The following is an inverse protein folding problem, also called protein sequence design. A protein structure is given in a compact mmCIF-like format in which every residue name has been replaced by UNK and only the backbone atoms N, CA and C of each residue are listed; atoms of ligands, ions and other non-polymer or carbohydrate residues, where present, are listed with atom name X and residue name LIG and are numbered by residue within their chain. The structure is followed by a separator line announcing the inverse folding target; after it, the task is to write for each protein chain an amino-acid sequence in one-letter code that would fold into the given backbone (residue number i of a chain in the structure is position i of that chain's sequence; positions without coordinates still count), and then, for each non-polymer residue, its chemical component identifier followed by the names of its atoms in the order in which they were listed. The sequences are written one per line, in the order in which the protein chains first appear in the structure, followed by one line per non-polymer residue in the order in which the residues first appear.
data_IF_108457487237
#
_entry.id   IF_108457487237
#
_cell.length_a   1.000
_cell.length_b   1.000
_cell.length_c   1.000
_cell.angle_alpha   90.00
_cell.angle_beta   90.00
_cell.angle_gamma   90.00
#
_symmetry.space_group_name_H-M   'P 1'
#
loop_
_entity.id
_entity.type
_entity.pdbx_description
1 polymer ?
#
# COMPACT_ATOMS: atom_id res chain seq x y z
N UNK A 1 -48.35 23.98 -4.70
CA UNK A 1 -47.49 22.63 -4.26
C UNK A 1 -45.59 22.85 -5.31
N UNK A 2 -44.85 22.94 -4.50
CA UNK A 2 -43.63 23.65 -5.39
C UNK A 2 -42.36 21.91 -5.47
N UNK A 3 -42.54 21.36 -6.15
CA UNK A 3 -41.82 20.85 -6.85
C UNK A 3 -40.00 21.14 -6.62
N UNK A 4 -39.24 20.42 -5.83
CA UNK A 4 -38.08 20.64 -5.71
C UNK A 4 -37.48 20.25 -6.86
N UNK A 5 -36.61 20.08 -7.59
CA UNK A 5 -35.60 19.30 -8.28
C UNK A 5 -34.61 18.50 -7.50
N UNK A 6 -34.54 17.04 -7.71
CA UNK A 6 -33.53 16.62 -7.46
C UNK A 6 -31.88 17.16 -7.63
N UNK A 7 -31.31 16.61 -6.64
CA UNK A 7 -29.93 16.86 -7.09
C UNK A 7 -29.37 15.46 -8.25
N UNK A 8 -29.37 15.64 -9.24
CA UNK A 8 -28.31 14.46 -9.94
C UNK A 8 -26.91 14.54 -10.12
N UNK A 9 -26.49 14.06 -8.48
CA UNK A 9 -25.40 14.03 -8.57
C UNK A 9 -24.43 13.41 -9.89
N UNK A 10 -23.73 14.22 -10.84
CA UNK A 10 -22.88 13.04 -11.32
C UNK A 10 -22.42 12.25 -11.36
N UNK A 11 -22.99 10.81 -11.62
CA UNK A 11 -21.87 9.45 -11.35
C UNK A 11 -21.04 9.72 -12.35
N UNK A 12 -19.50 9.95 -11.47
CA UNK A 12 -18.56 10.11 -12.32
C UNK A 12 -18.37 8.56 -12.44
N UNK A 13 -18.95 8.03 -13.47
CA UNK A 13 -18.85 6.30 -13.72
C UNK A 13 -17.59 6.44 -14.29
N UNK A 14 -15.75 6.56 -13.84
CA UNK A 14 -15.03 6.36 -14.31
C UNK A 14 -15.34 4.83 -14.04
N UNK A 15 -15.69 4.02 -15.00
CA UNK A 15 -15.42 2.88 -15.01
C UNK A 15 -14.13 1.91 -15.89
N UNK A 16 -13.37 1.91 -14.30
CA UNK A 16 -12.14 1.73 -14.11
C UNK A 16 -12.01 0.20 -13.86
N UNK A 17 -11.75 -0.81 -14.19
CA UNK A 17 -11.44 -2.16 -14.33
C UNK A 17 -11.39 -3.04 -12.94
N UNK A 18 -12.60 -3.27 -12.00
CA UNK A 18 -12.69 -4.08 -10.82
C UNK A 18 -11.48 -5.55 -10.73
N UNK A 19 -11.96 -5.75 -11.88
CA UNK A 19 -10.94 -6.95 -11.82
C UNK A 19 -10.23 -7.17 -13.17
N UNK A 20 -9.06 -7.70 -12.68
CA UNK A 20 -7.69 -8.41 -13.54
C UNK A 20 -7.33 -9.77 -13.51
N UNK A 21 -6.86 -10.66 -14.19
CA UNK A 21 -6.22 -11.93 -14.56
C UNK A 21 -4.79 -11.86 -14.39
N UNK A 22 -4.41 -12.65 -13.45
CA UNK A 22 -2.63 -12.65 -13.32
C UNK A 22 -2.39 -13.98 -13.18
N UNK A 23 -1.29 -14.37 -13.65
CA UNK A 23 -0.84 -15.65 -13.38
C UNK A 23 0.44 -15.81 -11.92
N UNK A 24 0.15 -16.70 -12.01
CA UNK A 24 1.73 -17.27 -10.61
C UNK A 24 2.54 -17.22 -11.30
N UNK A 25 3.40 -16.57 -11.02
CA UNK A 25 4.93 -16.79 -11.52
C UNK A 25 5.53 -17.33 -10.64
N UNK A 26 7.70 -17.69 -10.90
CA UNK A 26 7.89 -18.37 -10.14
C UNK A 26 9.35 -17.05 -9.95
N UNK A 27 9.76 -16.82 -8.54
CA UNK A 27 11.23 -16.03 -8.48
C UNK A 27 12.48 -17.66 -8.95
N UNK A 28 13.17 -17.24 -9.95
CA UNK A 28 14.42 -18.31 -10.22
C UNK A 28 15.46 -18.04 -8.84
N UNK A 29 15.30 -19.13 -8.90
CA UNK A 29 16.56 -19.23 -7.43
C UNK A 29 17.58 -20.26 -7.61
N UNK A 30 19.24 -20.31 -7.74
CA UNK A 30 19.70 -21.36 -8.23
C UNK A 30 19.78 -22.09 -7.24
N UNK A 31 19.45 -22.22 -6.08
CA UNK A 31 19.34 -23.50 -4.72
C UNK A 31 17.98 -23.98 -4.23
N UNK A 32 17.13 -23.00 -4.53
CA UNK A 32 15.91 -23.49 -3.77
C UNK A 32 14.67 -23.91 -4.86
N UNK A 33 13.69 -24.98 -4.68
CA UNK A 33 12.22 -25.27 -5.34
C UNK A 33 11.71 -23.99 -5.48
N UNK A 34 11.12 -23.48 -6.76
CA UNK A 34 10.23 -22.43 -7.04
C UNK A 34 9.79 -22.42 -6.39
N UNK A 35 10.00 -21.10 -5.68
CA UNK A 35 8.94 -20.10 -4.97
C UNK A 35 7.93 -19.52 -5.73
N UNK A 36 6.81 -19.93 -5.64
CA UNK A 36 5.06 -19.16 -6.21
C UNK A 36 5.69 -17.55 -6.15
N UNK A 37 5.02 -16.77 -6.68
CA UNK A 37 4.84 -15.76 -6.94
C UNK A 37 4.10 -14.82 -7.96
N UNK A 38 3.14 -14.07 -6.98
CA UNK A 38 2.10 -12.80 -7.46
C UNK A 38 2.35 -11.85 -7.75
N UNK A 39 2.59 -10.96 -8.96
CA UNK A 39 3.19 -9.92 -8.83
C UNK A 39 1.63 -9.23 -9.31
N UNK A 40 1.37 -8.13 -8.68
CA UNK A 40 0.49 -7.24 -8.98
C UNK A 40 1.26 -5.89 -9.06
N UNK A 41 1.05 -5.03 -10.82
CA UNK A 41 1.39 -4.04 -11.10
C UNK A 41 0.63 -3.34 -11.96
N UNK A 42 0.70 -2.29 -12.23
CA UNK A 42 0.34 -1.15 -12.97
C UNK A 42 -0.55 0.13 -12.36
N UNK A 43 -0.57 1.27 -12.93
CA UNK A 43 -1.34 2.30 -12.66
C UNK A 43 -2.70 2.56 -11.81
N UNK A 44 -2.93 1.43 -11.92
CA UNK A 44 -4.30 1.24 -11.04
C UNK A 44 -4.33 0.91 -9.71
N UNK A 45 -3.53 0.07 -9.60
CA UNK A 45 -3.07 -0.11 -7.49
C UNK A 45 -3.35 1.30 -7.00
N UNK A 46 -2.74 2.59 -7.87
CA UNK A 46 -2.80 3.58 -7.13
C UNK A 46 -3.80 4.14 -6.97
N UNK A 47 -4.59 4.05 -7.80
CA UNK A 47 -6.66 4.42 -8.17
C UNK A 47 -7.35 3.21 -6.90
N UNK A 48 -6.80 2.40 -6.42
CA UNK A 48 -7.57 1.26 -5.18
C UNK A 48 -6.49 1.21 -4.29
N UNK A 49 -5.66 2.52 -3.89
CA UNK A 49 -5.43 3.14 -2.72
C UNK A 49 -4.17 2.23 -1.98
N UNK A 50 -2.81 1.65 -3.20
CA UNK A 50 -1.79 1.28 -2.89
C UNK A 50 -0.92 2.31 -3.74
N UNK A 51 -0.29 3.06 -2.70
CA UNK A 51 0.49 3.78 -3.16
C UNK A 51 2.10 3.97 -2.83
N UNK A 52 2.89 3.88 -3.53
CA UNK A 52 4.31 3.57 -3.36
C UNK A 52 4.78 3.94 -1.95
N UNK A 53 5.49 2.59 -1.50
CA UNK A 53 6.02 3.15 0.00
C UNK A 53 4.96 2.87 1.18
N UNK A 54 3.70 2.53 0.66
CA UNK A 54 2.61 2.30 1.89
C UNK A 54 2.49 0.98 2.11
N UNK A 55 2.82 0.51 3.55
CA UNK A 55 2.97 -0.93 3.97
C UNK A 55 1.29 -1.77 3.61
N UNK A 56 1.69 -3.18 3.21
CA UNK A 56 0.15 -3.88 2.75
C UNK A 56 0.14 -4.86 3.69
N UNK A 57 -0.90 -4.77 4.57
CA UNK A 57 -1.10 -6.15 5.48
C UNK A 57 -2.34 -7.59 3.92
N UNK A 58 -1.36 -8.22 3.94
CA UNK A 58 -2.58 -9.25 2.84
C UNK A 58 -2.71 -10.27 4.59
N UNK A 59 -4.10 -10.82 4.04
CA UNK A 59 -4.95 -12.01 5.06
C UNK A 59 -5.04 -12.84 3.77
N UNK A 60 -5.52 -14.01 4.39
CA UNK A 60 -6.25 -15.15 3.58
C UNK A 60 -7.70 -15.23 4.66
N UNK A 61 -8.69 -15.14 3.53
CA UNK A 61 -9.98 -15.66 3.65
C UNK A 61 -10.40 -16.33 3.15
N UNK A 62 -10.73 -17.40 3.23
CA UNK A 62 -11.19 -18.83 2.66
C UNK A 62 -10.00 -19.14 1.58
N UNK A 63 -11.13 -18.45 0.33
CA UNK A 63 -10.57 -19.05 -0.89
C UNK A 63 -9.58 -17.70 -1.76
N UNK A 64 -9.87 -16.54 -0.74
CA UNK A 64 -9.67 -15.02 -1.03
C UNK A 64 -8.20 -14.76 -0.59
N UNK A 65 -7.41 -13.79 -1.15
CA UNK A 65 -6.13 -13.36 -0.34
C UNK A 65 -6.85 -11.52 -0.67
N UNK A 66 -7.05 -11.04 0.53
CA UNK A 66 -7.41 -9.93 0.83
C UNK A 66 -5.78 -9.17 1.00
N UNK A 67 -6.40 -7.90 0.17
CA UNK A 67 -4.89 -6.86 0.34
C UNK A 67 -5.35 -5.68 1.03
N UNK A 68 -4.87 -4.73 2.24
CA UNK A 68 -5.45 -4.44 2.63
C UNK A 68 -4.25 -2.79 3.01
N UNK A 69 -3.85 -1.64 2.54
CA UNK A 69 -2.89 -0.84 2.75
C UNK A 69 -3.28 0.05 4.11
N UNK A 70 -2.19 0.09 4.45
CA UNK A 70 -1.96 0.40 6.01
C UNK A 70 -2.85 2.00 5.56
N UNK A 71 -3.09 2.67 6.36
CA UNK A 71 -4.15 3.88 6.58
C UNK A 71 -3.10 5.00 6.60
N UNK A 72 -3.41 6.24 6.63
CA UNK A 72 -2.62 7.53 6.44
C UNK A 72 -1.71 7.66 7.76
N UNK A 73 -2.44 7.63 8.98
CA UNK A 73 -2.22 7.68 10.35
C UNK A 73 -0.96 6.51 10.54
N UNK A 74 -0.78 5.07 10.18
CA UNK A 74 -0.49 4.51 10.17
C UNK A 74 1.22 4.90 9.77
N UNK A 75 0.97 5.12 8.17
CA UNK A 75 2.36 5.52 7.50
C UNK A 75 2.82 6.79 8.18
N UNK A 76 2.25 8.47 8.39
CA UNK A 76 2.32 9.48 8.87
C UNK A 76 3.16 8.89 10.27
N UNK A 77 2.53 8.33 11.48
CA UNK A 77 3.57 7.66 13.02
C UNK A 77 4.69 6.65 12.44
N UNK A 78 4.54 5.61 11.80
CA UNK A 78 6.02 5.03 10.80
C UNK A 78 6.94 6.14 10.20
N UNK A 79 6.77 7.29 9.53
CA UNK A 79 7.81 8.70 9.31
C UNK A 79 8.04 9.35 10.08
N UNK A 80 7.20 9.63 11.52
CA UNK A 80 7.77 10.40 12.46
C UNK A 80 8.92 9.58 13.00
N UNK A 81 8.24 8.15 13.38
CA UNK A 81 9.36 6.68 14.49
C UNK A 81 10.35 7.01 13.72
N UNK A 82 10.43 7.27 11.75
CA UNK A 82 11.83 6.97 11.48
C UNK A 82 12.76 8.04 11.57
N UNK A 83 12.05 9.31 11.43
CA UNK A 83 12.91 10.52 11.83
C UNK A 83 13.01 10.89 13.29
N UNK A 84 12.56 10.04 14.10
CA UNK A 84 12.82 10.51 15.68
C UNK A 84 13.84 9.37 15.82
N UNK A 85 14.21 8.02 15.53
CA UNK A 85 15.11 7.29 15.55
C UNK A 85 16.38 7.33 14.77
N UNK A 86 16.50 8.79 13.80
CA UNK A 86 17.52 9.01 12.91
C UNK A 86 18.22 10.12 13.50
N UNK A 87 17.41 11.11 14.25
CA UNK A 87 17.41 12.01 15.08
C UNK A 87 18.72 11.75 16.35
N UNK A 88 17.86 10.14 17.00
CA UNK A 88 18.83 9.75 18.05
C UNK A 88 20.17 9.33 17.60
N UNK A 89 20.00 8.56 16.32
CA UNK A 89 21.45 8.33 15.84
C UNK A 89 22.18 9.86 15.86
N UNK A 90 22.17 10.48 15.44
CA UNK A 90 22.70 11.69 15.12
C UNK A 90 23.03 12.32 16.66
N UNK A 91 22.49 12.63 17.70
CA UNK A 91 22.74 13.13 18.79
C UNK A 91 23.58 12.29 19.76
N UNK A 92 23.03 10.53 19.51
CA UNK A 92 24.06 9.84 19.79
C UNK A 92 25.72 9.91 18.93
N UNK A 93 25.96 10.22 18.08
CA UNK A 93 27.19 10.34 17.26
C UNK A 93 27.96 11.30 18.01
N UNK A 94 27.07 12.67 17.82
CA UNK A 94 27.60 13.87 18.15
C UNK A 94 28.35 13.27 19.80
N UNK A 95 27.41 12.99 20.78
CA UNK A 95 27.73 12.75 22.21
C UNK A 95 29.44 11.84 22.00
N UNK A 96 29.21 11.22 21.18
CA UNK A 96 30.70 9.85 21.18
C UNK A 96 31.49 10.79 20.85
N UNK A 97 31.57 11.78 20.25
CA UNK A 97 32.46 12.86 19.38
C UNK A 97 33.30 13.58 20.38
N UNK A 98 32.02 14.04 21.36
CA UNK A 98 32.44 14.94 22.49
C UNK A 98 33.39 14.34 23.41
N UNK A 99 33.70 13.07 23.45
CA UNK A 99 34.16 12.47 24.65
C UNK A 99 35.54 12.36 24.38
#
# INVERSE_FOLDING_TARGET
MATIPTPTHPSSEKTGKTERRYTVSYVPNQNRPSTPALNLSGKWLKDAGFYTGTGVTVKIAGDCIVLIPDGDEVQALRKQLKQMKQAIKTVKAEVLNAL
#
